data_IF_000125880858
#
_entry.id   IF_000125880858
#
_cell.length_a   1.000
_cell.length_b   1.000
_cell.length_c   1.000
_cell.angle_alpha   90.00
_cell.angle_beta   90.00
_cell.angle_gamma   90.00
#
_symmetry.space_group_name_H-M   'P 1'
#
loop_
_entity.id
_entity.type
_entity.pdbx_description
1 polymer ?
#
# COMPACT_ATOMS: atom_id res chain seq x y z
N UNK A 1 -0.30 0.29 13.08
CA UNK A 1 -1.88 0.38 12.96
C UNK A 1 -2.66 1.14 12.29
N UNK A 2 -2.77 2.47 13.27
CA UNK A 2 -3.29 3.45 12.61
C UNK A 2 -3.68 4.42 11.67
N UNK A 3 -2.81 3.97 10.74
CA UNK A 3 -2.58 4.75 9.51
C UNK A 3 -3.55 3.34 8.72
N UNK A 4 -2.86 2.27 8.65
CA UNK A 4 -3.73 1.61 8.12
C UNK A 4 -5.14 1.26 8.08
N UNK A 5 -5.84 1.60 9.52
CA UNK A 5 -7.15 1.36 10.04
C UNK A 5 -7.66 2.95 9.23
N UNK A 6 -7.20 4.02 9.41
CA UNK A 6 -7.62 4.83 8.25
C UNK A 6 -7.77 4.64 6.79
N UNK A 7 -6.59 3.88 6.22
CA UNK A 7 -7.02 3.25 4.72
C UNK A 7 -8.60 2.63 4.55
N UNK A 8 -8.24 1.88 5.58
CA UNK A 8 -9.58 0.81 5.77
C UNK A 8 -10.65 1.55 5.50
N UNK A 9 -11.16 2.87 6.36
CA UNK A 9 -12.30 3.70 6.84
C UNK A 9 -12.82 4.33 5.29
N UNK A 10 -11.27 4.55 4.49
CA UNK A 10 -11.16 5.42 2.93
C UNK A 10 -12.39 4.32 2.33
N UNK A 11 -12.08 2.77 2.52
CA UNK A 11 -12.27 1.85 1.56
C UNK A 11 -14.14 2.15 1.80
N UNK A 12 -14.28 2.01 3.57
CA UNK A 12 -15.54 1.87 3.79
C UNK A 12 -16.48 3.49 3.46
N UNK A 13 -15.71 4.17 3.58
CA UNK A 13 -17.20 5.71 3.10
C UNK A 13 -16.95 5.78 1.67
N UNK A 14 -16.28 5.65 0.92
CA UNK A 14 -16.33 5.61 -0.50
C UNK A 14 -16.04 4.52 -1.66
N UNK A 15 -16.59 3.40 -1.28
CA UNK A 15 -16.29 1.96 -2.28
C UNK A 15 -17.66 2.13 -2.95
N UNK A 16 -18.70 3.23 -2.75
CA UNK A 16 -19.57 3.68 -3.82
C UNK A 16 -19.48 3.96 -4.75
N UNK A 17 -17.76 4.94 -5.10
CA UNK A 17 -17.61 6.06 -6.14
C UNK A 17 -16.12 5.34 -6.69
N UNK A 18 -15.41 4.75 -5.75
CA UNK A 18 -14.00 3.91 -5.97
C UNK A 18 -13.67 2.68 -5.86
N UNK A 19 -12.79 1.98 -6.95
CA UNK A 19 -12.46 1.00 -6.44
C UNK A 19 -10.73 1.01 -5.84
N UNK A 20 -10.55 0.17 -4.72
CA UNK A 20 -9.69 0.24 -4.16
C UNK A 20 -8.60 -0.87 -4.01
N UNK A 21 -7.48 -0.79 -4.09
CA UNK A 21 -6.31 -2.36 -4.69
C UNK A 21 -4.66 -1.39 -3.59
N UNK A 22 -4.45 -3.29 -2.72
CA UNK A 22 -3.17 -2.70 -2.34
C UNK A 22 -2.49 -3.61 -3.07
N UNK A 23 -1.22 -3.14 -3.35
CA UNK A 23 0.02 -3.58 -3.57
C UNK A 23 1.18 -3.97 -2.96
N UNK A 24 1.40 -5.27 -2.57
CA UNK A 24 2.02 -5.69 -1.44
C UNK A 24 3.74 -5.44 -2.85
N UNK A 25 4.26 -4.55 -2.23
CA UNK A 25 5.73 -4.31 -2.40
C UNK A 25 7.36 -5.18 -2.02
N UNK A 26 8.12 -4.81 -2.16
CA UNK A 26 9.20 -5.47 -1.15
C UNK A 26 9.72 -4.78 0.48
N UNK A 27 10.13 -5.93 1.02
CA UNK A 27 10.18 -5.08 1.92
C UNK A 27 10.83 -3.85 2.19
N UNK A 28 10.62 -2.58 3.00
CA UNK A 28 11.54 -1.57 3.30
C UNK A 28 12.81 -2.14 4.39
N UNK A 29 12.35 -2.79 5.45
CA UNK A 29 13.18 -2.96 6.42
C UNK A 29 13.26 -4.78 6.20
N UNK A 30 14.07 -5.44 5.46
CA UNK A 30 14.06 -7.06 5.69
C UNK A 30 14.88 -7.04 6.77
N UNK A 31 14.71 -8.44 7.89
CA UNK A 31 15.62 -9.03 8.68
C UNK A 31 16.74 -9.06 8.44
N UNK A 32 16.83 -9.38 7.27
CA UNK A 32 18.22 -10.02 6.43
C UNK A 32 19.11 -9.41 5.81
N UNK A 33 18.61 -7.82 6.54
CA UNK A 33 19.27 -6.77 5.61
C UNK A 33 18.72 -5.01 6.75
N UNK A 34 19.09 -3.91 6.47
CA UNK A 34 18.72 -3.57 7.86
C UNK A 34 17.19 -2.77 8.16
N UNK A 35 17.28 -3.43 9.15
CA UNK A 35 15.76 -3.55 9.85
C UNK A 35 15.72 -2.38 11.33
N UNK A 36 14.57 -2.00 11.79
CA UNK A 36 14.44 -1.87 13.05
C UNK A 36 14.21 -3.16 14.24
N UNK A 37 14.74 -2.79 15.61
CA UNK A 37 14.79 -3.62 16.94
C UNK A 37 13.38 -4.61 16.96
N UNK A 38 12.47 -3.69 16.81
CA UNK A 38 10.93 -3.58 16.65
C UNK A 38 10.13 -4.16 15.54
N UNK A 39 10.49 -3.79 14.38
CA UNK A 39 9.94 -4.47 13.08
C UNK A 39 9.49 -5.73 13.11
N UNK A 40 8.78 -6.06 12.13
CA UNK A 40 8.07 -7.65 11.55
C UNK A 40 9.05 -8.38 11.02
N UNK A 41 9.63 -9.69 11.78
CA UNK A 41 10.86 -10.13 11.35
C UNK A 41 10.38 -10.89 9.89
N UNK A 42 10.42 -10.38 8.55
CA UNK A 42 10.12 -10.41 6.89
C UNK A 42 11.97 -10.18 6.56
N UNK A 43 12.13 -11.48 5.91
CA UNK A 43 12.88 -11.70 5.18
C UNK A 43 12.97 -10.70 3.50
N UNK A 44 13.79 -10.71 2.99
CA UNK A 44 14.01 -10.38 1.77
C UNK A 44 13.15 -11.62 0.71
N UNK A 45 12.07 -11.39 -0.11
CA UNK A 45 11.89 -12.40 -0.51
C UNK A 45 12.89 -12.46 -1.48
N UNK A 46 12.83 -13.80 -2.00
CA UNK A 46 13.68 -14.18 -3.03
C UNK A 46 12.77 -15.22 -3.65
N UNK A 47 11.85 -15.20 -3.76
CA UNK A 47 10.60 -15.62 -4.97
C UNK A 47 9.14 -15.16 -4.68
N UNK A 48 8.32 -14.90 -5.39
CA UNK A 48 7.12 -14.97 -5.53
C UNK A 48 6.42 -15.65 -4.19
N UNK A 49 6.85 -16.55 -3.65
CA UNK A 49 5.59 -17.60 -2.94
C UNK A 49 6.08 -16.86 -1.26
N UNK A 50 7.59 -16.19 -1.56
CA UNK A 50 7.89 -15.58 -0.28
C UNK A 50 6.99 -14.09 -0.05
N UNK A 51 7.03 -13.84 -1.03
CA UNK A 51 6.26 -12.48 -1.25
C UNK A 51 4.88 -12.42 -0.66
N UNK A 52 3.96 -13.47 -1.44
CA UNK A 52 3.21 -14.19 -0.97
C UNK A 52 2.51 -14.47 -0.11
N UNK A 53 3.97 -15.18 1.29
CA UNK A 53 3.67 -15.10 2.14
C UNK A 53 3.93 -13.97 3.29
N UNK A 54 4.38 -13.34 2.92
CA UNK A 54 4.44 -11.73 3.49
C UNK A 54 3.30 -11.51 3.14
N UNK A 55 2.62 -11.00 2.26
CA UNK A 55 1.20 -10.73 2.44
C UNK A 55 0.06 -11.66 2.97
N UNK A 56 0.55 -12.57 2.89
CA UNK A 56 -1.15 -13.52 3.65
C UNK A 56 -0.73 -12.58 5.45
N UNK A 57 0.37 -11.92 5.75
CA UNK A 57 0.47 -11.94 6.77
C UNK A 57 -0.72 -10.65 7.06
N UNK A 58 -0.48 -9.39 6.07
CA UNK A 58 -1.34 -8.29 5.94
C UNK A 58 -2.72 -8.61 5.61
N UNK A 59 -3.07 -9.68 5.10
CA UNK A 59 -4.43 -10.30 5.22
C UNK A 59 -5.06 -10.41 6.88
N UNK A 60 -4.43 -10.30 7.94
CA UNK A 60 -4.90 -11.09 8.93
C UNK A 60 -5.36 -9.92 9.42
N UNK A 61 -5.09 -8.69 9.52
CA UNK A 61 -5.59 -6.97 9.29
C UNK A 61 -6.71 -6.89 8.87
N UNK A 62 -7.11 -7.82 7.62
CA UNK A 62 -8.90 -7.89 6.94
C UNK A 62 -8.71 -6.93 6.58
N UNK A 63 -7.74 -6.39 5.13
CA UNK A 63 -8.53 -5.10 4.11
C UNK A 63 -9.80 -5.52 3.74
N UNK A 64 -10.39 -4.96 3.65
CA UNK A 64 -11.93 -4.48 2.76
C UNK A 64 -11.67 -4.33 0.85
N UNK A 65 -10.78 -4.97 0.55
CA UNK A 65 -10.21 -4.48 -0.94
C UNK A 65 -9.00 -5.67 -1.31
N UNK A 66 -9.40 -6.03 -2.68
CA UNK A 66 -8.36 -6.61 -3.24
C UNK A 66 -6.91 -6.65 -2.83
N UNK A 67 -5.77 -7.57 -2.28
CA UNK A 67 -4.79 -7.39 -2.22
C UNK A 67 -4.02 -8.53 -3.15
N UNK A 68 -3.29 -8.01 -4.16
CA UNK A 68 -2.26 -7.90 -5.12
C UNK A 68 -0.49 -7.85 -4.50
N UNK A 69 0.43 -9.01 -4.86
CA UNK A 69 2.37 -8.87 -4.78
C UNK A 69 2.06 -8.27 -6.38
N UNK A 70 3.28 -7.21 -6.18
CA UNK A 70 4.23 -6.87 -7.04
C UNK A 70 5.00 -7.96 -7.70
N UNK A 71 5.36 -7.81 -9.02
CA UNK A 71 6.15 -8.95 -9.36
C UNK A 71 7.68 -8.79 -9.23
N UNK A 72 8.05 -10.11 -9.22
CA UNK A 72 9.61 -9.93 -8.42
C UNK A 72 10.68 -8.95 -8.78
N UNK A 73 10.46 -9.11 -10.44
CA UNK A 73 11.17 -7.56 -10.84
C UNK A 73 11.47 -6.47 -10.03
N UNK A 74 9.82 -6.04 -9.40
CA UNK A 74 9.79 -4.83 -8.73
C UNK A 74 9.07 -3.53 -9.76
N UNK A 75 8.75 -4.23 -10.66
CA UNK A 75 7.80 -3.39 -11.39
C UNK A 75 7.34 -2.12 -11.30
N UNK A 76 5.93 -2.56 -11.10
CA UNK A 76 5.42 -1.36 -9.78
C UNK A 76 5.63 -0.75 -9.14
N UNK A 77 6.72 -1.23 -7.68
CA UNK A 77 7.32 -0.55 -7.36
C UNK A 77 8.12 0.67 -7.86
N UNK A 78 8.64 0.43 -8.91
CA UNK A 78 9.85 1.01 -10.17
C UNK A 78 8.76 1.98 -10.41
N UNK A 79 7.89 1.91 -11.14
CA UNK A 79 6.87 2.68 -11.92
C UNK A 79 6.44 3.61 -11.35
N UNK A 80 5.84 3.50 -10.18
CA UNK A 80 4.82 4.03 -9.27
C UNK A 80 6.04 4.68 -7.96
N UNK A 81 7.63 4.32 -7.76
CA UNK A 81 8.58 4.91 -6.88
C UNK A 81 7.69 4.87 -5.43
N UNK A 82 7.32 3.59 -4.97
CA UNK A 82 6.72 3.13 -4.03
C UNK A 82 7.17 2.46 -2.71
N UNK A 83 8.17 2.86 -2.90
CA UNK A 83 8.78 2.65 -1.38
C UNK A 83 9.43 3.87 -0.56
N UNK A 84 8.93 3.64 0.72
CA UNK A 84 9.01 2.42 1.21
C UNK A 84 7.00 1.86 1.36
N UNK A 85 6.31 3.20 1.41
CA UNK A 85 4.80 2.75 0.97
C UNK A 85 4.41 4.17 0.20
N UNK A 86 3.27 4.46 -0.90
CA UNK A 86 3.10 5.11 -1.09
C UNK A 86 1.47 5.02 -1.59
N UNK A 87 0.91 6.19 -1.52
CA UNK A 87 -0.90 6.06 -1.89
C UNK A 87 -1.21 7.34 -3.32
N UNK A 88 -1.65 6.32 -4.17
CA UNK A 88 -1.94 7.22 -5.25
C UNK A 88 -3.50 7.20 -5.45
N UNK A 89 -4.41 8.44 -5.75
CA UNK A 89 -5.60 8.23 -6.82
C UNK A 89 -5.10 8.24 -8.53
N UNK A 90 -5.89 7.43 -9.06
CA UNK A 90 -5.89 7.33 -10.38
C UNK A 90 -7.40 7.26 -11.01
N UNK A 91 -7.47 8.23 -12.17
CA UNK A 91 -8.80 8.40 -12.47
C UNK A 91 -8.45 8.32 -14.44
N UNK A 92 -9.53 7.64 -15.30
CA UNK A 92 -9.13 7.65 -16.64
C UNK A 92 -7.56 7.64 -17.14
N UNK A 93 -6.80 6.64 -16.52
CA UNK A 93 -5.39 6.57 -16.59
C UNK A 93 -4.40 7.94 -16.65
N UNK A 94 -5.40 8.72 -15.64
CA UNK A 94 -4.11 10.07 -15.25
C UNK A 94 -4.35 9.90 -13.54
N UNK A 95 -2.81 9.97 -13.27
CA UNK A 95 -2.55 10.47 -11.59
C UNK A 95 -3.67 11.29 -11.59
N UNK A 96 -4.49 11.39 -10.79
CA UNK A 96 -4.98 12.50 -9.53
C UNK A 96 -4.30 12.98 -8.18
N UNK A 97 -3.66 11.78 -7.79
CA UNK A 97 -2.90 12.59 -6.66
C UNK A 97 -1.97 10.85 -6.33
N UNK A 98 -0.48 12.12 -5.80
CA UNK A 98 0.68 11.35 -5.98
C UNK A 98 1.12 11.83 -4.45
N UNK A 99 0.86 10.51 -3.56
CA UNK A 99 1.02 10.83 -2.20
C UNK A 99 2.89 10.84 -2.36
N UNK A 100 3.64 11.87 -1.02
CA UNK A 100 5.14 11.54 -0.57
C UNK A 100 5.42 10.12 -0.18
N UNK A 101 6.36 9.72 -0.41
CA UNK A 101 6.50 8.05 0.23
C UNK A 101 7.05 8.07 1.50
N UNK A 102 6.29 7.24 2.34
CA UNK A 102 6.13 6.84 3.53
C UNK A 102 7.50 6.52 4.62
N UNK A 103 7.59 6.31 5.47
CA UNK A 103 6.53 5.94 6.35
C UNK A 103 5.30 7.22 6.96
N UNK A 104 6.44 8.19 7.06
CA UNK A 104 5.95 9.40 7.88
C UNK A 104 4.72 10.52 6.74
N UNK A 105 4.88 10.10 5.55
CA UNK A 105 4.45 11.15 4.63
C UNK A 105 2.72 10.30 4.22
N UNK A 106 2.75 8.98 5.10
CA UNK A 106 1.45 8.44 4.66
C UNK A 106 0.61 9.25 4.82
N UNK A 107 -0.45 9.60 4.25
CA UNK A 107 -1.47 10.38 4.88
C UNK A 107 -2.73 9.95 3.89
N UNK A 108 -4.14 9.02 5.01
CA UNK A 108 -4.84 8.82 3.89
C UNK A 108 -5.60 10.11 4.00
N UNK A 109 -5.79 10.88 4.58
CA UNK A 109 -6.64 12.02 4.43
C UNK A 109 -6.91 13.00 3.28
N UNK A 110 -5.20 12.91 2.34
CA UNK A 110 -4.95 13.66 1.62
C UNK A 110 -6.01 12.92 0.59
N UNK A 111 -5.82 11.42 0.52
CA UNK A 111 -6.50 10.82 -0.33
C UNK A 111 -8.04 10.89 -0.70
N UNK A 112 -8.25 10.67 0.87
CA UNK A 112 -9.81 11.44 1.30
C UNK A 112 -10.49 12.62 0.63
N UNK A 113 -9.74 14.02 0.67
CA UNK A 113 -9.75 14.89 0.47
C UNK A 113 -9.77 15.29 -1.39
N UNK A 114 -9.28 14.10 -1.96
CA UNK A 114 -9.49 14.20 -3.46
C UNK A 114 -10.75 13.40 -3.86
N UNK A 115 -10.97 12.02 -2.62
CA UNK A 115 -12.05 11.69 -3.01
C UNK A 115 -13.57 12.42 -3.48
N UNK A 116 -13.39 13.20 -1.86
CA UNK A 116 -14.62 13.99 -1.71
C UNK A 116 -14.92 15.10 -2.42
N UNK A 117 -14.08 15.75 -3.49
CA UNK A 117 -14.57 15.99 -4.76
C UNK A 117 -14.55 15.19 -5.96
N UNK A 118 -14.86 14.02 -5.74
CA UNK A 118 -15.34 13.32 -7.20
C UNK A 118 -16.56 12.63 -6.68
N UNK A 119 -16.87 12.96 -5.29
CA UNK A 119 -18.33 12.92 -5.15
C UNK A 119 -18.97 13.92 -5.05
N UNK A 120 -18.92 15.02 -5.13
CA UNK A 120 -19.64 15.97 -5.20
C UNK A 120 -19.89 16.81 -6.51
#
# INVERSE_FOLDING_TARGET
LFKFDQFKRLIEDFSSIADFLIIYIEEAHASDGWAFKNNVVIRNHRNLQDRLRAARLLLDSSPPCPVVVDSMENRSSQLYAALPDRLYVLQARRILYKGKPGPWNYHPEEVRAVLEKLHS
#
